data_IF_493590328751
#
_entry.id   IF_493590328751
#
_cell.length_a   1.000
_cell.length_b   1.000
_cell.length_c   1.000
_cell.angle_alpha   90.00
_cell.angle_beta   90.00
_cell.angle_gamma   90.00
#
_symmetry.space_group_name_H-M   'P 1'
#
loop_
_entity.id
_entity.type
_entity.pdbx_description
1 polymer ?
#
# COMPACT_ATOMS: atom_id res chain seq x y z
N UNK A 1 -47.82 66.27 -67.03
CA UNK A 1 -47.07 66.02 -65.41
C UNK A 1 -47.68 64.82 -64.93
N UNK A 2 -46.38 63.72 -64.48
CA UNK A 2 -47.10 62.67 -63.72
C UNK A 2 -45.53 61.99 -63.38
N UNK A 3 -45.27 62.40 -62.51
CA UNK A 3 -44.13 62.07 -61.77
C UNK A 3 -44.07 60.39 -61.60
N UNK A 4 -43.06 59.90 -62.12
CA UNK A 4 -42.43 58.20 -61.94
C UNK A 4 -41.45 58.29 -60.61
N UNK A 5 -42.06 57.62 -59.69
CA UNK A 5 -40.96 57.66 -57.88
C UNK A 5 -40.06 56.41 -58.34
N UNK A 6 -39.02 56.72 -57.75
CA UNK A 6 -37.57 56.09 -58.24
C UNK A 6 -38.16 55.14 -56.55
N UNK A 7 -37.66 53.74 -56.46
CA UNK A 7 -37.78 52.94 -55.50
C UNK A 7 -36.93 52.38 -54.69
N UNK A 8 -36.04 53.01 -53.85
CA UNK A 8 -35.26 52.36 -53.26
C UNK A 8 -35.25 51.24 -52.78
N UNK A 9 -34.23 50.42 -53.35
CA UNK A 9 -34.11 48.95 -52.79
C UNK A 9 -33.42 48.98 -51.33
N UNK A 10 -34.46 47.99 -50.51
CA UNK A 10 -33.34 47.67 -48.93
C UNK A 10 -32.52 46.76 -49.17
N UNK A 11 -31.62 47.32 -48.23
CA UNK A 11 -30.38 46.04 -48.48
C UNK A 11 -30.58 44.57 -47.77
N UNK A 12 -30.47 43.66 -47.89
CA UNK A 12 -30.33 42.47 -47.93
C UNK A 12 -29.83 41.77 -46.84
N UNK A 13 -30.19 42.18 -45.87
CA UNK A 13 -29.68 41.53 -44.27
C UNK A 13 -29.28 40.15 -44.38
N UNK A 14 -28.00 39.87 -44.42
CA UNK A 14 -27.76 38.70 -44.12
C UNK A 14 -28.00 37.79 -43.18
N UNK A 15 -29.07 37.47 -42.66
CA UNK A 15 -29.33 36.39 -41.45
C UNK A 15 -27.90 35.56 -41.23
N UNK A 16 -27.12 35.47 -40.10
CA UNK A 16 -25.88 35.42 -39.87
C UNK A 16 -26.41 33.60 -39.25
N UNK A 17 -25.35 32.55 -40.34
CA UNK A 17 -26.11 31.40 -40.38
C UNK A 17 -25.65 30.78 -38.99
N UNK A 18 -26.40 30.85 -37.96
CA UNK A 18 -26.61 30.22 -36.41
C UNK A 18 -26.08 29.00 -36.40
N UNK A 19 -26.35 28.46 -37.27
CA UNK A 19 -25.76 26.88 -37.18
C UNK A 19 -24.35 26.90 -37.56
N UNK A 20 -24.08 27.35 -38.41
CA UNK A 20 -22.43 27.40 -38.82
C UNK A 20 -22.09 28.00 -37.55
N UNK A 21 -21.71 28.78 -37.04
CA UNK A 21 -21.72 29.53 -35.52
C UNK A 21 -21.55 28.64 -34.02
N UNK A 22 -22.46 27.94 -34.16
CA UNK A 22 -22.63 26.51 -33.02
C UNK A 22 -22.00 25.38 -33.25
N UNK A 23 -21.59 25.47 -34.31
CA UNK A 23 -20.88 24.24 -34.99
C UNK A 23 -19.28 24.68 -34.45
N UNK A 24 -19.04 26.26 -35.01
CA UNK A 24 -17.62 26.56 -35.10
C UNK A 24 -17.43 26.49 -33.35
N UNK A 25 -18.49 27.20 -32.29
CA UNK A 25 -18.47 27.36 -31.11
C UNK A 25 -18.43 25.46 -30.04
N UNK A 26 -18.53 24.74 -30.63
CA UNK A 26 -18.52 23.59 -30.24
C UNK A 26 -17.58 23.19 -30.77
N UNK A 27 -16.54 23.03 -31.73
CA UNK A 27 -15.28 23.08 -32.49
C UNK A 27 -14.47 23.67 -31.13
N UNK A 28 -14.55 24.55 -31.19
CA UNK A 28 -13.45 25.41 -30.28
C UNK A 28 -13.78 25.00 -28.35
N UNK A 29 -14.88 24.41 -28.03
CA UNK A 29 -14.71 24.10 -27.02
C UNK A 29 -14.41 22.74 -26.78
N UNK A 30 -14.83 21.83 -27.94
CA UNK A 30 -13.97 20.15 -28.02
C UNK A 30 -12.33 20.45 -27.95
N UNK A 31 -11.83 21.38 -28.60
CA UNK A 31 -10.68 21.59 -29.06
C UNK A 31 -9.51 22.20 -27.39
N UNK A 32 -10.81 23.28 -27.08
CA UNK A 32 -10.26 23.47 -26.04
C UNK A 32 -9.82 22.45 -24.33
N UNK A 33 -11.25 22.10 -24.30
CA UNK A 33 -11.09 20.71 -23.63
C UNK A 33 -10.17 19.75 -23.66
N UNK A 34 -9.57 19.30 -24.87
CA UNK A 34 -8.65 18.52 -25.12
C UNK A 34 -7.05 18.76 -24.63
N UNK A 35 -7.04 20.31 -25.37
CA UNK A 35 -5.85 20.76 -24.64
C UNK A 35 -5.86 21.48 -23.20
N UNK A 36 -6.62 21.30 -22.43
CA UNK A 36 -7.20 21.17 -21.22
C UNK A 36 -6.60 19.86 -20.70
N UNK A 37 -6.84 19.21 -21.04
CA UNK A 37 -6.90 17.63 -20.24
C UNK A 37 -5.63 17.52 -20.87
N UNK A 38 -4.90 17.81 -21.37
CA UNK A 38 -3.37 16.86 -21.76
C UNK A 38 -2.18 18.46 -21.31
N UNK A 39 -2.71 19.40 -21.11
CA UNK A 39 -1.64 20.20 -19.95
C UNK A 39 -2.02 19.56 -18.45
N UNK A 40 -3.33 18.96 -18.48
CA UNK A 40 -3.23 18.17 -16.85
C UNK A 40 -2.59 16.58 -16.63
N UNK A 41 -2.53 16.37 -17.89
CA UNK A 41 -1.77 14.96 -17.88
C UNK A 41 -0.63 15.25 -17.98
N UNK A 42 -0.05 15.84 -18.99
CA UNK A 42 1.70 16.06 -19.13
C UNK A 42 1.98 17.09 -17.72
N UNK A 43 1.12 17.60 -16.86
CA UNK A 43 2.08 18.06 -15.95
C UNK A 43 2.47 16.81 -14.79
N UNK A 44 3.57 16.28 -15.24
CA UNK A 44 4.22 15.37 -14.23
C UNK A 44 4.88 15.90 -13.59
N UNK A 45 3.64 15.39 -12.37
CA UNK A 45 3.66 16.00 -11.07
C UNK A 45 5.07 15.02 -10.70
N UNK A 46 5.90 15.21 -10.18
CA UNK A 46 7.38 14.77 -9.44
C UNK A 46 6.75 13.98 -8.63
N UNK A 47 6.24 12.74 -8.54
CA UNK A 47 6.33 11.99 -7.71
C UNK A 47 6.97 12.64 -5.95
N UNK A 48 6.31 12.91 -5.27
CA UNK A 48 6.95 13.07 -3.58
C UNK A 48 7.58 11.69 -4.12
N UNK A 49 8.85 11.83 -4.37
CA UNK A 49 9.87 11.29 -3.75
C UNK A 49 10.40 11.74 -2.27
N UNK A 50 9.44 10.24 -1.44
CA UNK A 50 9.90 10.62 0.04
C UNK A 50 11.33 10.63 0.15
N UNK A 51 11.56 11.34 0.51
CA UNK A 51 13.28 10.73 0.80
C UNK A 51 13.65 9.94 1.53
N UNK A 52 13.44 9.07 1.08
CA UNK A 52 13.78 7.76 1.35
C UNK A 52 14.56 7.98 2.67
N UNK A 53 14.50 8.22 4.22
CA UNK A 53 15.43 8.71 4.90
C UNK A 53 16.47 7.67 4.39
N UNK A 54 18.06 8.93 4.36
CA UNK A 54 19.06 7.97 4.09
C UNK A 54 19.66 6.72 4.72
N UNK A 55 19.74 5.78 4.16
CA UNK A 55 20.10 4.82 5.07
C UNK A 55 21.51 4.89 5.88
N UNK A 56 20.97 5.49 6.90
CA UNK A 56 21.45 5.56 8.39
C UNK A 56 21.75 4.08 8.55
N UNK A 57 22.55 3.24 7.89
CA UNK A 57 23.00 2.53 8.44
C UNK A 57 23.48 2.75 10.00
N UNK A 58 22.37 2.87 10.78
CA UNK A 58 23.11 2.92 12.00
C UNK A 58 24.15 1.55 12.39
N UNK A 59 25.25 1.91 12.20
CA UNK A 59 26.33 1.24 12.46
C UNK A 59 26.62 1.03 14.25
N UNK A 60 25.78 -0.16 14.72
CA UNK A 60 25.54 -0.51 15.67
C UNK A 60 26.64 -2.16 15.83
N UNK A 61 27.38 -1.83 16.55
CA UNK A 61 27.71 -2.96 16.97
C UNK A 61 26.99 -3.93 17.56
N UNK A 62 26.66 -5.10 16.52
CA UNK A 62 26.15 -6.40 17.44
C UNK A 62 26.34 -7.00 18.25
N UNK A 63 25.61 -7.10 19.21
CA UNK A 63 25.95 -7.07 21.34
C UNK A 63 25.56 -8.69 21.04
N UNK A 64 24.88 -9.25 20.44
CA UNK A 64 24.31 -10.58 21.14
C UNK A 64 23.40 -11.20 19.55
N UNK A 65 23.96 -12.22 19.33
CA UNK A 65 23.30 -12.88 18.24
C UNK A 65 22.53 -14.34 18.21
N UNK A 66 21.61 -14.20 17.79
CA UNK A 66 20.33 -15.35 18.61
C UNK A 66 19.85 -16.03 17.81
N UNK A 67 19.93 -17.42 17.75
CA UNK A 67 19.55 -18.56 16.77
C UNK A 67 18.50 -19.12 17.48
N UNK A 68 17.45 -19.02 16.54
CA UNK A 68 16.04 -19.52 17.31
C UNK A 68 15.65 -20.69 16.14
N UNK A 69 14.65 -21.71 16.88
CA UNK A 69 13.32 -22.12 15.62
C UNK A 69 11.77 -21.84 15.51
N UNK A 70 11.32 -22.37 14.65
CA UNK A 70 10.39 -21.74 14.60
C UNK A 70 8.96 -21.79 15.56
N UNK A 71 9.50 -23.16 16.78
CA UNK A 71 8.57 -23.15 17.63
C UNK A 71 8.71 -21.99 18.71
N UNK A 72 10.01 -21.45 19.07
CA UNK A 72 10.00 -20.34 19.29
C UNK A 72 9.64 -19.23 19.07
N UNK A 73 10.13 -18.90 18.04
CA UNK A 73 9.21 -17.92 16.96
C UNK A 73 8.07 -17.76 17.02
N UNK A 74 7.22 -18.68 17.03
CA UNK A 74 5.84 -18.76 17.62
C UNK A 74 4.93 -18.44 18.76
N UNK A 75 5.63 -19.09 19.42
CA UNK A 75 5.59 -18.61 20.91
C UNK A 75 5.97 -16.74 21.49
N UNK A 76 6.89 -16.80 20.62
CA UNK A 76 7.07 -14.79 20.57
C UNK A 76 6.01 -14.29 20.04
N UNK A 77 5.71 -14.66 18.55
CA UNK A 77 4.41 -14.42 18.22
C UNK A 77 3.19 -14.17 18.94
N UNK A 78 2.87 -15.10 19.09
CA UNK A 78 1.29 -15.35 19.77
C UNK A 78 1.44 -14.66 21.25
N UNK A 79 2.32 -14.81 21.75
CA UNK A 79 2.74 -13.60 22.97
C UNK A 79 2.28 -12.25 22.49
N UNK A 80 3.07 -11.55 21.73
CA UNK A 80 2.90 -10.45 21.33
C UNK A 80 1.26 -10.07 20.37
N UNK A 81 1.03 -10.66 20.06
CA UNK A 81 -0.56 -10.86 18.99
C UNK A 81 -1.24 -10.64 20.14
N UNK A 82 -1.27 -11.33 21.23
CA UNK A 82 -2.59 -11.77 22.34
C UNK A 82 -2.73 -10.09 22.81
N UNK A 83 -2.13 -9.24 22.82
CA UNK A 83 -2.18 -7.61 23.48
C UNK A 83 -3.13 -7.40 22.24
N UNK A 84 -2.96 -7.48 21.07
CA UNK A 84 -3.82 -7.36 19.60
C UNK A 84 -5.24 -7.77 19.50
N UNK A 85 -5.36 -8.94 19.76
CA UNK A 85 -6.47 -9.75 19.63
C UNK A 85 -7.93 -8.85 20.62
N UNK A 86 -7.69 -9.00 21.61
CA UNK A 86 -8.08 -7.98 22.75
C UNK A 86 -8.81 -6.90 22.16
N UNK A 87 -8.45 -6.00 21.65
CA UNK A 87 -8.57 -4.81 21.02
C UNK A 87 -9.28 -4.80 19.54
N UNK A 88 -9.40 -6.05 18.82
CA UNK A 88 -10.52 -6.30 17.75
C UNK A 88 -11.33 -7.40 17.62
N UNK A 89 -12.32 -6.99 16.93
CA UNK A 89 -13.56 -8.39 16.74
C UNK A 89 -12.80 -9.68 16.00
N UNK A 90 -11.74 -9.64 15.58
CA UNK A 90 -11.46 -10.97 14.59
C UNK A 90 -10.30 -11.23 15.10
N UNK A 91 -10.92 -13.01 15.46
CA UNK A 91 -9.71 -13.84 15.81
C UNK A 91 -8.97 -13.87 14.95
N UNK A 92 -7.02 -13.76 14.64
CA UNK A 92 -6.32 -14.87 13.92
C UNK A 92 -5.69 -15.04 14.55
N UNK A 93 -4.51 -15.52 14.14
CA UNK A 93 -3.60 -16.19 13.98
C UNK A 93 -2.42 -16.04 13.41
N UNK A 94 -1.23 -16.10 13.28
CA UNK A 94 0.28 -15.76 12.33
C UNK A 94 1.18 -17.08 13.02
N UNK A 95 1.47 -18.18 11.81
CA UNK A 95 2.30 -19.50 12.44
C UNK A 95 3.10 -19.60 11.51
N UNK A 96 4.38 -19.85 12.02
CA UNK A 96 5.74 -20.15 11.32
C UNK A 96 5.94 -22.14 11.02
N UNK A 97 5.07 -22.36 10.20
CA UNK A 97 5.35 -23.72 9.41
C UNK A 97 6.27 -24.01 8.57
N UNK A 98 6.20 -24.82 7.35
CA UNK A 98 7.03 -24.40 6.30
C UNK A 98 6.60 -23.16 5.25
N UNK A 99 5.70 -22.35 5.36
CA UNK A 99 5.55 -21.10 5.36
C UNK A 99 4.94 -19.78 6.37
N UNK A 100 4.79 -19.02 6.31
CA UNK A 100 4.15 -18.37 7.05
C UNK A 100 3.02 -18.31 7.02
N UNK A 101 2.14 -17.93 7.49
CA UNK A 101 0.68 -18.86 7.69
C UNK A 101 -0.32 -17.85 8.63
N UNK A 102 -1.05 -16.23 7.98
CA UNK A 102 -2.10 -16.00 8.66
C UNK A 102 -3.16 -16.44 8.34
N UNK A 103 -4.43 -16.84 9.66
CA UNK A 103 -5.22 -17.75 9.86
C UNK A 103 -6.00 -16.37 10.44
N UNK A 104 -7.46 -16.61 10.32
CA UNK A 104 -8.41 -15.94 11.28
C UNK A 104 -9.74 -16.31 10.37
N UNK A 105 -10.59 -15.63 10.67
CA UNK A 105 -12.13 -15.63 10.73
C UNK A 105 -12.68 -14.29 10.18
N UNK A 106 -12.98 -13.67 8.99
CA UNK A 106 -14.30 -12.77 8.79
C UNK A 106 -15.12 -12.65 8.70
N UNK A 107 -16.43 -11.80 9.63
CA UNK A 107 -18.05 -11.58 8.92
C UNK A 107 -18.25 -10.81 7.78
N UNK A 108 -18.25 -11.55 6.83
CA UNK A 108 -19.00 -11.11 5.18
C UNK A 108 -20.70 -11.33 4.71
N UNK A 109 -21.14 -9.92 5.07
CA UNK A 109 -22.76 -10.15 5.41
C UNK A 109 -23.36 -11.00 6.13
N UNK A 110 -22.86 -10.86 7.46
CA UNK A 110 -23.19 -11.73 8.41
C UNK A 110 -22.88 -13.11 8.80
N UNK A 111 -22.07 -13.94 7.27
CA UNK A 111 -21.69 -14.91 7.52
C UNK A 111 -20.36 -14.83 7.88
N UNK A 112 -19.95 -16.23 8.68
CA UNK A 112 -18.18 -16.12 9.12
C UNK A 112 -17.60 -16.96 7.98
N UNK A 113 -16.21 -16.60 7.76
CA UNK A 113 -15.20 -16.39 7.00
C UNK A 113 -14.19 -16.96 7.04
N UNK A 114 -13.15 -17.98 7.07
CA UNK A 114 -12.18 -18.31 7.44
C UNK A 114 -11.33 -18.24 6.28
N UNK A 115 -9.98 -17.86 6.37
CA UNK A 115 -9.26 -17.28 5.51
C UNK A 115 -7.60 -17.73 6.15
N UNK A 116 -7.03 -18.42 5.34
CA UNK A 116 -5.66 -18.67 5.10
C UNK A 116 -4.66 -18.06 4.20
N UNK A 117 -4.07 -16.99 4.58
CA UNK A 117 -2.95 -16.05 3.68
C UNK A 117 -1.48 -16.75 4.35
N UNK A 118 -1.17 -17.27 3.01
CA UNK A 118 0.49 -17.51 2.92
C UNK A 118 1.34 -17.06 2.46
N UNK A 119 2.61 -17.00 3.26
CA UNK A 119 3.64 -15.64 2.94
C UNK A 119 5.08 -16.99 2.99
N UNK A 120 5.57 -16.31 1.61
CA UNK A 120 7.12 -16.33 1.78
C UNK A 120 7.96 -15.49 2.55
N UNK A 121 8.52 -15.67 3.17
CA UNK A 121 9.47 -14.40 4.21
C UNK A 121 11.13 -14.23 3.46
N UNK A 122 10.89 -13.24 3.74
CA UNK A 122 12.63 -12.99 3.05
C UNK A 122 13.23 -11.37 4.10
N UNK A 123 14.24 -12.14 4.58
CA UNK A 123 15.27 -11.19 5.02
C UNK A 123 15.74 -9.87 4.17
N UNK A 124 15.69 -8.62 4.29
CA UNK A 124 16.58 -7.34 3.39
C UNK A 124 18.03 -7.66 3.62
N UNK A 125 18.40 -6.54 2.84
CA UNK A 125 19.97 -6.36 3.02
C UNK A 125 19.82 -5.20 4.31
N UNK A 126 19.16 -4.32 4.86
CA UNK A 126 19.00 -3.78 5.95
C UNK A 126 18.59 -4.39 7.55
N UNK A 127 18.60 -5.62 7.42
CA UNK A 127 17.86 -6.67 8.43
C UNK A 127 16.84 -7.01 8.73
N UNK A 128 15.80 -5.61 7.68
CA UNK A 128 14.53 -5.73 7.99
C UNK A 128 13.63 -7.07 6.82
N UNK A 129 12.08 -7.43 7.51
CA UNK A 129 11.26 -8.88 7.33
C UNK A 129 10.87 -8.23 6.00
N UNK A 130 10.79 -8.73 4.78
CA UNK A 130 9.87 -8.61 3.79
C UNK A 130 8.91 -9.74 4.07
N UNK A 131 7.40 -10.01 4.17
CA UNK A 131 6.53 -11.26 3.89
C UNK A 131 5.79 -10.78 2.67
N UNK A 132 6.05 -11.71 1.56
CA UNK A 132 5.35 -11.94 0.29
C UNK A 132 4.04 -12.42 0.21
N UNK A 133 2.86 -12.53 -0.25
CA UNK A 133 1.65 -12.93 0.21
C UNK A 133 1.84 -13.81 -1.44
N UNK A 134 1.92 -15.17 -1.12
CA UNK A 134 1.94 -16.17 -2.20
C UNK A 134 0.29 -16.62 -2.47
N UNK A 135 -0.30 -16.99 -1.49
CA UNK A 135 -1.62 -17.33 -1.66
C UNK A 135 -2.70 -17.43 -0.82
N UNK A 136 -3.49 -17.26 -1.19
CA UNK A 136 -5.44 -17.20 -0.26
C UNK A 136 -5.80 -18.09 -0.78
N UNK A 137 -6.64 -18.88 0.54
CA UNK A 137 -7.31 -19.49 0.56
C UNK A 137 -8.53 -19.20 1.07
N UNK A 138 -9.70 -19.11 0.78
CA UNK A 138 -11.04 -18.51 1.38
C UNK A 138 -12.03 -19.60 0.37
N UNK A 139 -12.37 -20.86 1.27
CA UNK A 139 -13.41 -21.74 0.69
C UNK A 139 -13.39 -21.94 -0.31
N UNK A 140 -14.75 -21.05 -1.24
CA UNK A 140 -14.89 -21.16 -3.00
C UNK A 140 -14.48 -19.40 -3.36
N UNK A 141 -14.40 -18.52 -2.97
CA UNK A 141 -14.72 -17.38 -2.99
C UNK A 141 -13.18 -16.61 -3.68
N UNK A 142 -13.32 -16.74 -5.19
CA UNK A 142 -11.98 -16.10 -5.78
C UNK A 142 -11.43 -14.97 -5.80
N UNK A 143 -11.45 -14.33 -4.32
CA UNK A 143 -10.97 -12.96 -4.01
C UNK A 143 -9.43 -12.91 -3.92
N UNK A 144 -9.29 -11.53 -4.79
CA UNK A 144 -7.61 -10.99 -4.95
C UNK A 144 -6.98 -10.88 -3.47
N UNK A 145 -5.84 -11.69 -3.21
CA UNK A 145 -5.00 -11.05 -1.97
C UNK A 145 -4.88 -9.65 -1.59
N UNK A 146 -4.84 -8.52 -2.84
CA UNK A 146 -5.00 -7.85 -2.90
C UNK A 146 -6.21 -6.77 -1.48
N UNK A 147 -7.36 -7.10 -2.22
CA UNK A 147 -8.43 -6.67 -1.49
C UNK A 147 -8.67 -6.96 -0.21
N UNK A 148 -8.19 -8.39 0.12
CA UNK A 148 -8.30 -8.88 1.84
C UNK A 148 -6.86 -8.03 2.10
N UNK A 149 -5.27 -7.80 1.90
CA UNK A 149 -4.60 -6.94 2.17
C UNK A 149 -5.19 -5.23 2.55
N UNK A 150 -5.90 -5.21 1.67
CA UNK A 150 -6.41 -3.68 1.59
C UNK A 150 -7.44 -3.44 3.03
N UNK A 151 -8.28 -4.62 3.01
CA UNK A 151 -9.71 -4.45 4.68
C UNK A 151 -8.72 -4.45 5.78
N UNK A 152 -7.43 -5.72 5.45
CA UNK A 152 -6.74 -5.70 6.89
C UNK A 152 -5.96 -4.36 6.80
N UNK A 153 -5.41 -3.73 6.35
CA UNK A 153 -4.82 -2.08 6.56
C UNK A 153 -6.38 -1.42 7.09
N UNK A 154 -7.37 -1.45 7.07
CA UNK A 154 -8.29 -0.64 6.78
C UNK A 154 -8.90 -0.96 8.61
N UNK A 155 -8.85 -2.05 8.63
CA UNK A 155 -9.38 -2.51 9.87
C UNK A 155 -9.22 -2.73 11.35
N UNK A 156 -7.63 -2.59 10.82
CA UNK A 156 -6.24 -2.64 11.98
C UNK A 156 -5.60 -1.38 12.37
N UNK A 157 -5.61 -1.10 13.74
CA UNK A 157 -4.72 0.38 14.02
C UNK A 157 -3.11 -0.67 13.79
N UNK A 158 -2.64 -0.77 12.66
CA UNK A 158 -0.97 -1.58 12.90
C UNK A 158 0.10 -0.62 13.44
N UNK A 159 0.87 -1.02 14.26
CA UNK A 159 1.70 -0.22 14.68
C UNK A 159 2.94 0.04 13.73
N UNK A 160 3.55 1.48 13.32
CA UNK A 160 4.82 1.93 13.02
C UNK A 160 5.27 0.99 12.44
N UNK A 161 5.76 0.01 12.56
CA UNK A 161 6.86 -0.93 12.16
C UNK A 161 6.08 -2.04 11.16
N UNK A 162 4.98 -2.36 10.82
CA UNK A 162 4.21 -2.61 10.17
C UNK A 162 3.98 -2.22 8.83
N UNK A 163 4.10 -2.18 7.75
CA UNK A 163 3.81 -1.75 6.30
C UNK A 163 3.06 -2.71 5.47
N UNK A 164 1.71 -2.55 5.51
CA UNK A 164 0.81 -3.31 4.35
C UNK A 164 0.95 -2.59 2.49
N UNK A 165 1.44 -2.93 1.68
CA UNK A 165 1.39 -2.78 0.40
C UNK A 165 0.49 -3.95 0.04
N UNK A 166 -0.56 -3.67 -0.40
CA UNK A 166 -1.55 -4.16 -0.68
C UNK A 166 -1.37 -4.52 -2.34
N UNK A 167 -0.65 -3.78 -2.84
CA UNK A 167 -0.66 -3.68 -4.64
C UNK A 167 0.14 -4.61 -5.17
N UNK A 168 1.32 -4.22 -3.87
CA UNK A 168 2.71 -5.42 -4.13
C UNK A 168 3.09 -6.47 -3.55
N UNK A 169 1.17 -7.17 -2.63
CA UNK A 169 1.07 -7.97 -1.70
C UNK A 169 2.09 -8.36 -1.12
N UNK A 170 2.80 -7.26 -0.46
CA UNK A 170 3.91 -7.33 0.10
C UNK A 170 3.80 -6.88 2.00
N UNK A 171 4.38 -7.33 2.59
CA UNK A 171 4.24 -7.01 4.39
C UNK A 171 5.54 -6.84 4.85
N UNK A 172 5.90 -5.36 5.24
CA UNK A 172 7.29 -5.40 5.26
C UNK A 172 7.15 -5.32 7.12
N UNK A 173 8.08 -5.61 7.83
CA UNK A 173 8.07 -5.84 9.28
C UNK A 173 9.54 -4.92 9.30
N UNK A 174 9.40 -3.74 9.68
CA UNK A 174 10.58 -3.00 10.30
C UNK A 174 11.49 -3.03 11.42
N UNK A 175 11.86 -4.41 11.60
CA UNK A 175 13.01 -4.62 12.63
C UNK A 175 13.72 -3.29 13.05
N UNK A 176 14.23 -2.78 12.41
CA UNK A 176 14.88 -1.28 12.66
C UNK A 176 14.00 -0.10 13.29
N UNK A 177 12.74 -0.03 13.28
CA UNK A 177 11.71 0.88 14.06
C UNK A 177 10.92 0.09 15.22
N UNK A 178 11.13 -1.32 15.18
CA UNK A 178 10.52 -2.11 16.87
C UNK A 178 12.06 -1.86 17.77
N UNK A 179 11.41 -0.89 18.59
CA UNK A 179 12.07 0.27 19.50
C UNK A 179 11.77 -0.57 20.91
N UNK A 180 12.80 -1.37 21.25
CA UNK A 180 12.60 -1.67 23.21
C UNK A 180 13.13 -0.63 24.02
N UNK A 181 11.88 -1.42 24.91
CA UNK A 181 12.20 0.25 25.85
C UNK A 181 13.80 0.77 26.37
N UNK A 182 14.69 0.01 25.99
CA UNK A 182 16.75 0.56 26.49
C UNK A 182 16.74 1.22 24.84
N UNK A 183 16.33 1.12 24.03
CA UNK A 183 16.72 1.69 22.74
C UNK A 183 17.56 1.03 21.35
N UNK A 184 17.45 -0.49 22.18
CA UNK A 184 17.83 -2.05 21.23
C UNK A 184 17.06 -1.71 20.14
N UNK A 185 17.25 -2.09 19.20
CA UNK A 185 17.21 -2.64 18.17
C UNK A 185 17.25 -3.86 17.31
N UNK A 186 16.75 -4.63 16.53
CA UNK A 186 16.52 -6.61 15.82
C UNK A 186 17.09 -5.81 14.54
N UNK A 187 18.10 -6.76 13.87
CA UNK A 187 18.38 -7.15 12.75
C UNK A 187 18.48 -8.78 12.45
N UNK A 188 17.19 -8.94 11.52
CA UNK A 188 17.41 -9.99 11.16
C UNK A 188 18.14 -11.10 10.15
N UNK A 189 19.13 -11.91 10.31
CA UNK A 189 20.14 -12.19 9.04
C UNK A 189 19.44 -13.34 8.08
N UNK A 190 19.15 -14.23 8.63
CA UNK A 190 18.32 -15.74 8.53
C UNK A 190 17.01 -16.01 8.78
N UNK A 191 15.91 -16.38 7.45
CA UNK A 191 14.85 -17.02 8.01
C UNK A 191 15.46 -17.96 7.15
N UNK A 192 14.68 -19.28 7.66
CA UNK A 192 14.63 -20.74 6.63
C UNK A 192 13.94 -21.39 7.37
N UNK A 193 12.30 -21.45 7.25
CA UNK A 193 11.13 -22.52 7.59
C UNK A 193 11.73 -23.80 7.21
N UNK A 194 12.18 -24.22 6.21
CA UNK A 194 12.47 -25.33 5.92
C UNK A 194 13.30 -26.38 7.23
N UNK A 195 14.69 -25.72 7.26
CA UNK A 195 15.33 -25.88 8.38
C UNK A 195 15.16 -25.69 9.42
N UNK A 196 14.32 -25.14 9.88
CA UNK A 196 13.80 -24.74 11.38
C UNK A 196 15.31 -23.71 11.62
N UNK A 197 15.97 -22.68 11.66
CA UNK A 197 16.61 -21.82 11.22
C UNK A 197 16.21 -20.46 11.15
N UNK A 198 16.29 -19.78 12.53
CA UNK A 198 15.95 -18.40 12.66
C UNK A 198 16.88 -17.79 12.73
N UNK A 199 17.70 -16.76 12.57
CA UNK A 199 18.74 -16.10 13.18
C UNK A 199 18.62 -14.71 13.35
N UNK A 200 18.92 -14.17 14.28
CA UNK A 200 18.90 -12.34 14.27
C UNK A 200 19.80 -11.70 14.97
N UNK A 201 20.09 -10.27 14.94
CA UNK A 201 21.51 -10.29 15.89
C UNK A 201 20.49 -8.68 16.74
N UNK A 202 21.12 -8.94 17.85
CA UNK A 202 20.23 -7.62 18.68
C UNK A 202 22.12 -6.46 18.32
N UNK A 203 21.25 -5.28 18.25
CA UNK A 203 22.16 -4.10 18.30
C UNK A 203 22.31 -2.93 19.55
N UNK A 204 23.11 -2.61 19.65
CA UNK A 204 23.42 -0.95 20.13
C UNK A 204 22.92 -0.13 19.27
N UNK A 205 21.71 1.37 19.81
CA UNK A 205 21.16 2.11 19.11
C UNK A 205 23.00 2.81 19.39
N UNK A 206 23.58 3.71 18.15
CA UNK A 206 24.60 4.50 17.88
C UNK A 206 24.13 5.85 19.27
N UNK A 207 24.85 5.55 19.85
CA UNK A 207 25.04 6.80 21.03
C UNK A 207 23.93 7.93 21.04
N UNK A 208 22.82 7.62 21.34
CA UNK A 208 21.96 8.85 21.96
C UNK A 208 22.80 10.24 22.85
N UNK A 209 23.05 11.22 21.59
CA UNK A 209 23.57 12.44 21.69
C UNK A 209 22.59 12.82 22.99
N UNK A 210 23.21 13.52 24.09
CA UNK A 210 23.40 13.58 25.35
C UNK A 210 22.01 15.43 25.49
#
# INVERSE_FOLDING_TARGET
>A
MTTVKNKDIPPIQKKPNYWKIACLLIIGVLLGTGIFLTSRVLETKPFPVKETPEIVEREGTPVVNISSNKKQVNALIDFYLTDYKEKSDLDYEFVLADQAMLKGEFKLLGVPINFYLYFDPYVMEDGNVQLKAKSLSIGTLGVPISEVMKLIKRSYELPKWIEIDAKEKTVMIRLDQFRMQNGLFIKAEKINLVDDVIQASLYLPASTKK
#
